data_IF_732949049050
#
_entry.id   IF_732949049050
#
_cell.length_a   1.000
_cell.length_b   1.000
_cell.length_c   1.000
_cell.angle_alpha   90.00
_cell.angle_beta   90.00
_cell.angle_gamma   90.00
#
_symmetry.space_group_name_H-M   'P 1'
#
loop_
_entity.id
_entity.type
_entity.pdbx_description
1 polymer ?
#
# COMPACT_ATOMS: atom_id res chain seq x y z
N UNK A 1 -16.21 -30.00 64.22
CA UNK A 1 -16.23 -28.54 63.73
C UNK A 1 -14.67 -29.21 62.90
N UNK A 2 -15.81 -29.00 61.56
CA UNK A 2 -14.21 -29.52 59.82
C UNK A 2 -13.98 -27.85 59.76
N UNK A 3 -12.79 -27.30 59.78
CA UNK A 3 -12.32 -26.23 60.00
C UNK A 3 -12.13 -25.98 58.25
N UNK A 4 -12.06 -25.15 56.85
CA UNK A 4 -12.01 -25.17 55.97
C UNK A 4 -10.45 -25.22 55.59
N UNK A 5 -10.59 -25.91 54.97
CA UNK A 5 -9.26 -26.29 54.24
C UNK A 5 -9.51 -25.87 52.36
N UNK A 6 -10.25 -24.69 52.16
CA UNK A 6 -10.15 -24.29 50.79
C UNK A 6 -9.72 -23.01 50.10
N UNK A 7 -8.90 -22.59 51.14
CA UNK A 7 -8.38 -21.09 50.61
C UNK A 7 -7.22 -20.85 49.92
N UNK A 8 -6.37 -21.77 49.78
CA UNK A 8 -4.91 -21.63 49.00
C UNK A 8 -5.39 -22.28 47.26
N UNK A 9 -6.22 -22.75 46.86
CA UNK A 9 -6.50 -23.57 45.98
C UNK A 9 -6.76 -22.28 45.11
N UNK A 10 -7.89 -21.58 45.80
CA UNK A 10 -8.37 -20.26 45.08
C UNK A 10 -8.17 -19.06 44.91
N UNK A 11 -7.06 -18.76 45.54
CA UNK A 11 -5.99 -17.87 45.32
C UNK A 11 -4.77 -18.33 44.28
N UNK A 12 -4.22 -19.54 43.73
CA UNK A 12 -3.25 -19.67 42.57
C UNK A 12 -4.59 -19.95 41.21
N UNK A 13 -5.80 -20.31 41.66
CA UNK A 13 -6.63 -20.15 39.97
C UNK A 13 -6.61 -18.84 40.03
N UNK A 14 -7.14 -17.88 40.81
CA UNK A 14 -7.42 -16.57 40.86
C UNK A 14 -5.74 -15.56 40.20
N UNK A 15 -5.16 -15.88 40.80
CA UNK A 15 -3.64 -15.29 40.30
C UNK A 15 -3.10 -16.13 38.80
N UNK A 16 -3.59 -17.15 38.29
CA UNK A 16 -3.20 -17.37 37.22
C UNK A 16 -3.78 -16.92 36.26
N UNK A 17 -5.60 -16.40 36.31
CA UNK A 17 -6.37 -15.83 35.39
C UNK A 17 -5.92 -14.40 35.63
N UNK A 18 -5.52 -13.77 36.69
CA UNK A 18 -5.10 -12.30 36.32
C UNK A 18 -4.04 -12.38 35.24
N UNK A 19 -3.06 -13.18 35.24
CA UNK A 19 -1.68 -13.11 35.45
C UNK A 19 -1.94 -13.27 33.58
N UNK A 20 -2.67 -14.12 33.10
CA UNK A 20 -3.03 -14.58 31.80
C UNK A 20 -3.42 -13.70 31.30
N UNK A 21 -4.72 -12.56 32.11
CA UNK A 21 -5.35 -11.41 31.60
C UNK A 21 -4.33 -10.29 30.99
N UNK A 22 -3.72 -10.04 31.59
CA UNK A 22 -2.57 -9.44 31.65
C UNK A 22 -1.65 -8.80 30.20
N UNK A 23 -1.57 -10.44 30.01
CA UNK A 23 -0.34 -10.93 28.74
C UNK A 23 -1.58 -10.94 27.42
N UNK A 24 -2.85 -11.39 27.49
CA UNK A 24 -3.58 -11.39 26.62
C UNK A 24 -3.79 -9.83 25.92
N UNK A 25 -3.93 -8.95 26.77
CA UNK A 25 -4.05 -7.47 26.62
C UNK A 25 -2.99 -7.32 26.02
N UNK A 26 -1.61 -7.65 26.31
CA UNK A 26 -0.33 -7.45 26.11
C UNK A 26 -0.17 -7.23 24.25
N UNK A 27 -0.32 -8.62 24.20
CA UNK A 27 -0.41 -9.65 22.52
C UNK A 27 -1.24 -8.74 22.42
N UNK A 28 -2.37 -8.44 22.78
CA UNK A 28 -3.82 -7.85 21.92
C UNK A 28 -3.21 -6.11 21.53
N UNK A 29 -2.40 -5.84 22.43
CA UNK A 29 -1.87 -4.15 22.23
C UNK A 29 -1.03 -3.92 20.99
N UNK A 30 0.29 -5.23 20.96
CA UNK A 30 0.80 -5.64 20.09
C UNK A 30 0.33 -5.59 18.82
N UNK A 31 -0.44 -6.51 18.29
CA UNK A 31 -1.12 -7.00 17.16
C UNK A 31 -2.19 -5.36 16.65
N UNK A 32 -2.62 -4.67 17.63
CA UNK A 32 -3.33 -3.43 17.07
C UNK A 32 -2.16 -2.55 16.60
N UNK A 33 -1.20 -2.43 17.36
CA UNK A 33 0.08 -1.59 16.90
C UNK A 33 0.60 -1.80 15.47
N UNK A 34 1.00 -3.37 15.23
CA UNK A 34 1.22 -3.90 14.36
C UNK A 34 0.18 -3.62 13.05
N UNK A 35 -1.17 -3.60 13.03
CA UNK A 35 -2.34 -3.37 12.32
C UNK A 35 -2.27 -1.58 11.59
N UNK A 36 -1.95 -0.80 12.46
CA UNK A 36 -1.63 0.58 12.21
C UNK A 36 -0.64 0.51 10.99
N UNK A 37 0.55 0.53 10.64
CA UNK A 37 1.17 -0.02 9.27
C UNK A 37 0.33 -0.24 8.66
N UNK A 38 -1.11 -0.54 8.52
CA UNK A 38 -1.75 -1.23 7.12
C UNK A 38 -3.26 -0.84 6.49
N UNK A 39 -3.02 0.89 7.58
CA UNK A 39 -4.42 1.34 7.51
C UNK A 39 -5.51 1.11 7.97
N UNK A 40 -5.32 0.01 8.94
CA UNK A 40 -6.41 -0.05 9.88
C UNK A 40 -7.49 0.52 10.56
N UNK A 41 -7.74 1.91 10.70
CA UNK A 41 -8.12 2.64 10.87
C UNK A 41 -9.60 3.06 9.10
N UNK A 42 -8.94 3.01 8.31
CA UNK A 42 -9.91 2.79 7.00
C UNK A 42 -10.12 1.71 6.94
N UNK A 43 -9.78 0.74 6.79
CA UNK A 43 -9.98 -0.97 6.76
C UNK A 43 -10.40 -1.52 7.77
N UNK A 44 -10.51 -1.16 8.46
CA UNK A 44 -11.17 -2.44 9.79
C UNK A 44 -10.92 -1.66 11.02
N UNK A 45 -11.66 -0.01 11.05
CA UNK A 45 -11.96 0.69 11.86
C UNK A 45 -12.91 -0.40 13.50
N UNK A 46 -14.20 -0.94 12.76
CA UNK A 46 -14.78 -1.42 13.20
C UNK A 46 -14.29 -2.18 14.34
N UNK A 47 -13.26 -3.20 13.87
CA UNK A 47 -12.89 -4.66 14.33
C UNK A 47 -11.76 -3.87 15.68
N UNK A 48 -11.27 -2.57 15.12
CA UNK A 48 -9.97 -2.07 16.03
C UNK A 48 -10.91 -1.34 17.71
N UNK A 49 -11.64 -0.92 17.14
CA UNK A 49 -12.68 -0.13 18.34
C UNK A 49 -13.68 -1.30 19.04
N UNK A 50 -13.79 -2.31 19.09
CA UNK A 50 -14.21 -2.88 19.17
C UNK A 50 -13.19 -4.05 19.93
N UNK A 51 -11.88 -4.13 19.95
CA UNK A 51 -11.15 -4.55 20.40
C UNK A 51 -10.51 -3.89 21.10
N UNK A 52 -10.20 -2.54 21.25
CA UNK A 52 -9.90 -1.44 22.39
C UNK A 52 -11.43 -1.21 23.66
N UNK A 53 -12.76 -1.67 23.42
CA UNK A 53 -13.22 -1.32 24.13
C UNK A 53 -13.12 -2.66 24.88
N UNK A 54 -13.13 -3.87 24.65
CA UNK A 54 -12.47 -5.26 25.13
C UNK A 54 -11.44 -4.96 26.16
N UNK A 55 -10.39 -4.75 25.68
CA UNK A 55 -9.23 -3.99 26.27
C UNK A 55 -9.57 -3.09 27.42
N UNK A 56 -10.11 -2.54 27.87
CA UNK A 56 -10.99 -1.12 28.68
C UNK A 56 -11.61 -2.47 29.74
N UNK A 57 -12.63 -3.20 29.44
CA UNK A 57 -13.66 -3.78 29.99
C UNK A 57 -12.88 -4.68 30.52
N UNK A 58 -11.75 -5.30 30.16
CA UNK A 58 -10.71 -6.50 30.91
C UNK A 58 -9.60 -5.76 31.85
N UNK A 59 -9.13 -4.70 31.51
CA UNK A 59 -8.50 -4.18 32.55
C UNK A 59 -9.50 -3.75 33.60
N UNK A 60 -10.57 -2.93 33.55
CA UNK A 60 -11.72 -2.93 34.66
C UNK A 60 -12.00 -3.90 35.48
N UNK A 61 -12.28 -5.30 34.61
CA UNK A 61 -12.15 -6.41 35.63
C UNK A 61 -11.58 -6.80 36.26
N UNK A 62 -9.92 -6.74 35.89
CA UNK A 62 -8.79 -7.01 36.90
C UNK A 62 -8.94 -5.67 38.15
N UNK A 63 -9.22 -4.73 38.21
CA UNK A 63 -9.27 -3.53 39.04
C UNK A 63 -10.31 -3.91 40.16
N UNK A 64 -11.28 -4.62 39.60
CA UNK A 64 -12.65 -5.00 40.72
C UNK A 64 -12.30 -6.49 40.87
N UNK A 65 -11.13 -7.11 40.73
CA UNK A 65 -10.40 -8.53 41.33
C UNK A 65 -11.54 -9.21 40.73
N UNK A 66 -12.06 -8.98 39.24
CA UNK A 66 -12.80 -10.08 38.69
C UNK A 66 -12.12 -11.25 37.06
N UNK A 67 -10.96 -11.80 37.73
CA UNK A 67 -10.15 -12.18 36.61
C UNK A 67 -10.74 -12.71 35.95
N UNK A 68 -11.39 -14.04 36.07
CA UNK A 68 -12.29 -14.61 34.86
C UNK A 68 -12.94 -14.07 33.82
N UNK A 69 -13.46 -12.82 34.35
CA UNK A 69 -14.46 -12.08 33.04
C UNK A 69 -13.84 -11.18 32.62
N UNK A 70 -11.90 -10.73 33.46
CA UNK A 70 -11.31 -10.13 33.03
C UNK A 70 -10.27 -10.70 31.24
N UNK A 71 -10.25 -12.00 32.08
CA UNK A 71 -9.50 -12.96 30.67
C UNK A 71 -10.80 -13.18 29.62
N UNK A 72 -12.18 -13.24 29.85
CA UNK A 72 -13.01 -13.73 28.75
C UNK A 72 -13.08 -12.58 27.73
N UNK A 73 -12.62 -10.80 28.59
CA UNK A 73 -12.72 -9.78 27.64
C UNK A 73 -11.86 -9.82 26.83
N UNK A 74 -10.59 -9.75 27.21
CA UNK A 74 -9.37 -10.11 26.99
C UNK A 74 -9.05 -10.96 25.73
N UNK A 75 -10.15 -12.31 25.70
CA UNK A 75 -9.50 -13.22 24.87
C UNK A 75 -10.65 -12.38 23.50
N UNK A 76 -11.74 -12.11 24.24
CA UNK A 76 -12.66 -11.29 23.01
C UNK A 76 -11.84 -10.38 21.84
N UNK A 77 -11.31 -9.44 22.66
CA UNK A 77 -10.11 -8.36 22.34
C UNK A 77 -8.99 -9.03 21.78
N UNK A 78 -8.46 -10.03 21.72
CA UNK A 78 -7.52 -10.44 20.92
C UNK A 78 -7.95 -11.06 19.58
N UNK A 79 -9.34 -11.91 19.56
CA UNK A 79 -9.74 -12.17 18.18
C UNK A 79 -9.96 -10.76 17.36
N UNK A 80 -10.75 -9.63 18.20
CA UNK A 80 -11.26 -8.38 17.24
C UNK A 80 -9.53 -7.82 16.86
N UNK A 81 -9.11 -7.11 17.70
CA UNK A 81 -7.77 -7.15 16.91
C UNK A 81 -6.87 -7.78 16.00
N UNK A 82 -6.78 -9.40 16.09
CA UNK A 82 -6.56 -10.31 14.75
C UNK A 82 -7.46 -9.93 13.57
N UNK A 83 -8.64 -10.20 13.44
CA UNK A 83 -9.94 -9.40 12.76
C UNK A 83 -9.51 -8.23 11.96
N UNK A 84 -8.87 -7.24 12.94
CA UNK A 84 -8.48 -5.79 12.32
C UNK A 84 -7.74 -6.08 11.39
N UNK A 85 -6.10 -6.53 12.46
CA UNK A 85 -5.10 -6.56 11.31
C UNK A 85 -4.99 -7.61 10.14
N UNK A 86 -6.22 -8.82 9.72
CA UNK A 86 -5.84 -9.42 8.88
C UNK A 86 -6.89 -8.84 7.77
N UNK A 87 -7.89 -8.32 8.50
CA UNK A 87 -9.07 -7.25 7.26
C UNK A 87 -7.61 -6.02 6.81
N UNK A 88 -7.10 -5.35 7.99
CA UNK A 88 -6.34 -4.14 6.82
C UNK A 88 -5.10 -4.38 5.98
N UNK A 89 -4.39 -5.42 6.17
CA UNK A 89 -2.96 -6.32 5.68
C UNK A 89 -4.00 -6.62 4.27
N UNK A 90 -4.72 -7.54 4.51
CA UNK A 90 -5.37 -8.34 3.37
C UNK A 90 -5.99 -6.67 2.53
N UNK A 91 -6.35 -5.78 2.62
CA UNK A 91 -7.02 -4.49 1.84
C UNK A 91 -6.35 -3.82 1.73
N UNK A 92 -4.63 -3.84 2.25
CA UNK A 92 -3.54 -3.08 1.62
C UNK A 92 -2.90 -3.67 0.46
N UNK A 93 -2.82 -4.73 0.82
CA UNK A 93 -2.42 -5.69 -0.24
C UNK A 93 -3.47 -5.06 -1.42
N UNK A 94 -4.71 -5.55 -1.51
CA UNK A 94 -5.66 -5.56 -2.68
C UNK A 94 -5.25 -4.48 -2.88
N UNK A 95 -5.30 -3.01 -2.78
CA UNK A 95 -4.77 -1.85 -3.21
C UNK A 95 -3.89 -1.33 -3.71
N UNK A 96 -2.59 -1.73 -3.44
CA UNK A 96 -1.12 -2.01 -3.96
C UNK A 96 -1.10 -2.94 -5.26
N UNK A 97 -1.66 -3.83 -5.02
CA UNK A 97 -1.93 -5.02 -6.07
C UNK A 97 -2.24 -4.31 -7.57
N UNK A 98 -3.80 -3.41 -7.12
CA UNK A 98 -4.12 -2.96 -8.34
C UNK A 98 -3.46 -1.94 -8.94
N UNK A 99 -2.95 -1.28 -7.80
CA UNK A 99 -1.76 0.37 -8.56
C UNK A 99 -0.47 -0.25 -8.99
N UNK A 100 0.04 -1.43 -8.93
CA UNK A 100 1.01 -2.09 -9.39
C UNK A 100 0.54 -2.52 -10.58
N UNK A 101 -0.74 -3.61 -10.68
CA UNK A 101 -1.22 -3.90 -12.01
C UNK A 101 -1.72 -2.40 -13.02
N UNK A 102 -2.15 -0.96 -12.87
CA UNK A 102 -2.79 -0.02 -13.51
C UNK A 102 -1.00 0.64 -13.86
N UNK A 103 0.00 0.30 -13.32
CA UNK A 103 1.36 1.00 -12.99
C UNK A 103 1.84 0.18 -14.56
N UNK A 104 1.83 -1.41 -14.37
CA UNK A 104 2.40 -2.36 -15.54
C UNK A 104 1.17 -2.21 -16.44
N UNK A 105 0.08 -1.53 -16.60
CA UNK A 105 -0.81 -1.56 -17.96
C UNK A 105 -0.44 0.03 -18.64
N UNK A 106 -0.07 1.01 -17.52
CA UNK A 106 1.05 2.51 -18.30
C UNK A 106 2.33 2.20 -18.54
N UNK A 107 2.84 1.26 -18.23
CA UNK A 107 4.66 1.19 -18.26
C UNK A 107 4.11 0.05 -20.00
N UNK A 108 2.87 -0.65 -20.12
CA UNK A 108 3.37 -1.31 -21.54
C UNK A 108 3.13 -0.37 -22.13
N UNK A 109 1.99 1.35 -22.27
CA UNK A 109 2.12 1.86 -23.57
C UNK A 109 2.84 2.72 -23.73
N UNK A 110 3.96 2.68 -22.58
CA UNK A 110 5.38 3.07 -22.81
C UNK A 110 6.58 2.34 -23.36
N UNK A 111 6.29 0.78 -23.14
CA UNK A 111 7.77 0.00 -23.48
C UNK A 111 7.28 -0.02 -24.69
N UNK A 112 6.96 0.86 -25.74
CA UNK A 112 7.05 0.50 -27.45
C UNK A 112 8.67 0.66 -27.52
N UNK A 113 9.63 0.99 -26.82
CA UNK A 113 10.76 1.72 -26.73
C UNK A 113 11.66 1.11 -26.26
N UNK A 114 12.91 0.86 -26.70
CA UNK A 114 13.52 -0.27 -26.44
C UNK A 114 14.74 0.06 -25.07
N UNK A 115 14.29 1.66 -24.65
CA UNK A 115 14.82 1.87 -23.48
C UNK A 115 14.19 1.63 -22.26
N UNK A 116 13.91 1.09 -22.02
CA UNK A 116 12.99 0.75 -20.69
C UNK A 116 12.71 -0.85 -20.52
N UNK A 117 12.95 -1.50 -21.60
CA UNK A 117 12.95 -3.19 -20.77
C UNK A 117 13.60 -3.91 -19.97
N UNK A 118 14.63 -3.91 -18.90
CA UNK A 118 14.97 -4.14 -18.08
C UNK A 118 13.74 -3.70 -16.63
N UNK A 119 13.78 -2.90 -16.66
CA UNK A 119 12.76 -1.86 -15.97
C UNK A 119 11.55 -2.72 -16.16
N UNK A 120 10.79 -2.63 -16.94
CA UNK A 120 9.93 -3.39 -17.90
C UNK A 120 9.27 -4.67 -17.24
N UNK A 121 10.70 -5.34 -17.52
CA UNK A 121 10.33 -7.02 -17.09
C UNK A 121 10.74 -7.14 -15.22
N UNK A 122 10.98 -6.35 -14.84
CA UNK A 122 11.30 -6.19 -13.45
C UNK A 122 9.82 -5.60 -13.00
N UNK A 123 8.94 -4.74 -13.32
CA UNK A 123 7.37 -4.40 -13.14
C UNK A 123 6.78 -5.79 -14.05
N UNK A 124 6.62 -6.50 -14.50
CA UNK A 124 5.84 -7.20 -14.88
C UNK A 124 6.14 -8.74 -13.70
N UNK A 125 7.75 -9.15 -13.61
CA UNK A 125 7.71 -9.83 -12.40
C UNK A 125 7.53 -9.76 -10.90
N UNK A 126 7.41 -8.38 -10.45
CA UNK A 126 7.14 -8.15 -9.55
C UNK A 126 5.62 -7.88 -9.45
N UNK A 127 4.94 -7.48 -10.56
CA UNK A 127 3.17 -8.11 -10.59
C UNK A 127 2.67 -9.84 -10.40
N UNK A 128 3.66 -10.42 -10.89
CA UNK A 128 3.39 -11.46 -10.93
C UNK A 128 3.61 -12.14 -9.64
N UNK A 129 4.85 -11.87 -9.16
CA UNK A 129 5.30 -12.22 -7.81
C UNK A 129 4.20 -11.92 -6.18
N UNK A 130 3.71 -10.30 -6.73
CA UNK A 130 2.69 -9.76 -6.00
C UNK A 130 1.50 -10.57 -6.25
N UNK A 131 0.75 -11.00 -7.37
CA UNK A 131 -0.41 -12.01 -7.54
C UNK A 131 -0.48 -12.72 -6.93
N UNK A 132 1.01 -13.85 -7.02
CA UNK A 132 0.93 -15.10 -6.78
C UNK A 132 0.77 -15.06 -5.21
N UNK A 133 1.74 -14.43 -4.26
CA UNK A 133 2.06 -14.23 -2.95
C UNK A 133 0.45 -13.72 -2.76
N UNK A 134 -0.30 -13.00 -3.20
CA UNK A 134 -1.52 -12.43 -2.37
C UNK A 134 -2.96 -13.74 -2.78
N UNK A 135 -2.29 -14.24 -3.81
CA UNK A 135 -3.32 -15.71 -3.49
C UNK A 135 -3.23 -16.17 -2.69
N UNK A 136 -1.86 -16.89 -2.00
CA UNK A 136 -1.21 -17.61 -1.24
C UNK A 136 -1.80 -17.14 -0.02
N UNK A 137 -2.13 -15.71 0.25
CA UNK A 137 -2.47 -15.46 1.64
C UNK A 137 -1.07 -14.50 2.12
N UNK A 138 -0.01 -14.30 1.80
CA UNK A 138 1.19 -13.93 1.84
C UNK A 138 1.05 -12.42 1.90
N UNK A 139 0.18 -12.08 2.07
CA UNK A 139 0.03 -9.90 1.92
C UNK A 139 1.23 -9.13 1.93
N UNK A 140 1.82 -9.58 3.45
CA UNK A 140 3.15 -8.95 3.40
C UNK A 140 3.82 -8.63 2.17
N UNK A 141 4.16 -10.36 2.09
CA UNK A 141 5.07 -10.94 0.47
C UNK A 141 4.44 -9.58 -0.70
N UNK A 142 3.07 -9.35 -0.88
CA UNK A 142 2.60 -8.95 -1.96
C UNK A 142 2.44 -7.59 -2.22
N UNK A 143 2.29 -6.82 -0.85
CA UNK A 143 2.37 -5.62 -0.78
C UNK A 143 4.00 -5.21 -1.20
N UNK A 144 4.94 -6.26 -0.55
CA UNK A 144 6.62 -5.78 -0.29
C UNK A 144 6.81 -5.84 -2.61
N UNK A 145 6.22 -6.78 -2.74
CA UNK A 145 6.43 -7.06 -4.50
C UNK A 145 5.56 -5.78 -5.05
N UNK A 146 4.53 -5.74 -4.43
CA UNK A 146 3.38 -4.73 -5.51
C UNK A 146 4.41 -3.03 -5.38
N UNK A 147 5.21 -2.74 -4.17
CA UNK A 147 5.53 -1.67 -3.76
C UNK A 147 7.26 -1.75 -4.98
N UNK A 148 7.72 -2.77 -4.82
CA UNK A 148 8.68 -2.48 -6.19
C UNK A 148 8.50 -2.64 -7.41
N UNK A 149 7.34 -3.26 -7.82
CA UNK A 149 6.51 -2.60 -9.32
C UNK A 149 6.63 -1.40 -9.17
N UNK A 150 5.77 -0.60 -8.62
CA UNK A 150 5.62 0.98 -8.28
C UNK A 150 6.94 1.94 -8.39
N UNK A 151 7.86 1.29 -7.99
CA UNK A 151 9.29 1.68 -7.66
C UNK A 151 9.81 1.86 -8.96
N UNK A 152 10.12 0.83 -9.91
CA UNK A 152 10.51 0.75 -11.17
C UNK A 152 9.04 1.71 -12.31
N UNK A 153 8.13 1.32 -11.97
CA UNK A 153 7.29 2.66 -12.40
C UNK A 153 7.40 3.71 -12.61
N UNK A 154 8.33 4.11 -11.33
CA UNK A 154 8.51 5.43 -11.24
C UNK A 154 9.71 5.60 -11.82
N UNK A 155 10.69 4.76 -12.16
CA UNK A 155 11.82 5.00 -12.89
C UNK A 155 11.60 5.29 -14.45
N UNK A 156 10.32 4.60 -14.92
CA UNK A 156 10.30 4.98 -16.28
C UNK A 156 9.53 6.08 -16.49
N UNK A 157 8.36 6.39 -15.70
CA UNK A 157 7.83 7.86 -15.43
C UNK A 157 8.46 8.86 -15.34
N UNK A 158 9.84 9.06 -14.78
CA UNK A 158 10.90 10.07 -14.37
C UNK A 158 11.69 9.73 -15.95
N UNK A 159 12.46 8.83 -16.52
CA UNK A 159 13.19 9.24 -17.79
C UNK A 159 12.37 9.37 -18.48
N UNK A 160 10.83 9.14 -18.91
CA UNK A 160 10.14 9.27 -19.55
C UNK A 160 9.86 11.10 -19.51
N UNK A 161 9.65 11.68 -18.70
CA UNK A 161 9.63 12.84 -18.83
C UNK A 161 11.19 13.98 -19.02
N UNK A 162 12.02 13.51 -18.61
CA UNK A 162 13.43 14.35 -19.02
C UNK A 162 13.29 13.96 -20.81
N UNK A 163 12.72 12.54 -21.18
CA UNK A 163 12.62 12.39 -22.32
C UNK A 163 12.23 13.81 -23.24
N UNK A 164 11.30 14.12 -22.60
CA UNK A 164 9.95 14.56 -23.05
C UNK A 164 10.69 16.22 -23.24
N UNK A 165 10.98 16.46 -21.76
CA UNK A 165 11.76 18.13 -21.76
C UNK A 165 12.77 17.93 -23.31
N UNK A 166 13.72 16.97 -23.03
CA UNK A 166 14.95 17.08 -24.00
C UNK A 166 14.91 17.00 -25.85
N UNK A 167 13.63 16.67 -25.88
CA UNK A 167 12.80 16.60 -27.23
C UNK A 167 12.07 17.85 -28.05
N UNK A 168 11.19 18.38 -26.38
CA UNK A 168 10.93 19.49 -26.48
C UNK A 168 12.15 21.05 -26.99
N UNK A 169 13.26 20.92 -26.68
CA UNK A 169 14.45 21.50 -26.28
C UNK A 169 14.61 21.50 -27.87
N UNK A 170 14.90 20.26 -27.99
CA UNK A 170 15.61 19.67 -29.82
C UNK A 170 14.75 20.62 -30.83
N UNK A 171 13.19 20.05 -30.57
CA UNK A 171 12.03 21.08 -31.64
C UNK A 171 12.11 22.56 -31.59
N UNK A 172 12.07 22.98 -30.87
CA UNK A 172 12.27 24.52 -30.63
C UNK A 172 13.59 24.99 -30.69
N UNK A 173 14.30 24.50 -30.98
CA UNK A 173 15.71 24.84 -31.18
C UNK A 173 15.66 24.43 -32.73
N UNK A 174 15.35 23.38 -33.56
CA UNK A 174 15.10 23.17 -35.23
C UNK A 174 14.06 24.37 -35.21
N UNK A 175 13.06 25.08 -34.71
CA UNK A 175 12.07 25.76 -34.96
C UNK A 175 12.98 27.30 -35.01
N UNK A 176 13.66 27.80 -34.62
CA UNK A 176 14.74 28.96 -34.90
C UNK A 176 15.51 29.09 -35.64
N UNK A 177 15.69 27.42 -36.75
CA UNK A 177 16.34 28.02 -37.86
C UNK A 177 15.50 27.42 -39.74
N UNK A 178 14.27 27.23 -38.54
CA UNK A 178 12.83 26.44 -39.57
C UNK A 178 12.43 27.68 -40.60
N UNK A 179 12.61 27.40 -41.88
CA UNK A 179 12.68 27.92 -43.20
C UNK A 179 11.17 27.15 -44.19
N UNK A 180 10.12 26.70 -43.15
CA UNK A 180 9.32 26.08 -43.89
C UNK A 180 7.60 26.89 -43.57
N UNK A 181 6.78 26.75 -44.26
CA UNK A 181 5.75 27.58 -44.21
C UNK A 181 5.27 27.87 -43.22
N UNK A 182 4.43 28.92 -43.17
CA UNK A 182 3.66 29.40 -41.68
C UNK A 182 3.10 28.43 -41.35
N UNK A 183 1.80 27.58 -42.06
CA UNK A 183 1.29 26.46 -41.65
C UNK A 183 1.76 25.36 -41.22
N UNK A 184 2.84 25.30 -41.72
CA UNK A 184 3.91 24.13 -41.16
C UNK A 184 4.69 24.24 -39.58
N UNK A 185 4.64 25.70 -39.32
CA UNK A 185 5.05 26.71 -38.23
C UNK A 185 4.34 26.57 -37.33
N UNK A 186 2.46 26.64 -37.40
CA UNK A 186 1.78 26.85 -36.71
C UNK A 186 1.05 25.29 -36.26
N UNK A 187 1.50 24.74 -37.08
CA UNK A 187 0.90 23.14 -36.54
C UNK A 187 2.44 22.44 -35.84
N UNK A 188 3.62 23.21 -35.85
CA UNK A 188 4.20 22.23 -34.64
C UNK A 188 4.37 22.86 -33.84
N UNK A 189 4.37 24.28 -33.58
CA UNK A 189 3.71 24.98 -32.68
C UNK A 189 2.80 24.93 -31.78
N UNK A 190 0.97 24.29 -32.50
CA UNK A 190 0.27 23.34 -31.67
C UNK A 190 0.41 22.11 -30.90
N UNK A 191 1.23 21.39 -31.43
CA UNK A 191 1.71 19.65 -30.97
C UNK A 191 2.90 20.14 -30.02
N UNK A 192 3.93 21.25 -30.06
CA UNK A 192 4.29 21.57 -28.84
C UNK A 192 3.78 21.62 -27.54
N UNK A 193 2.52 22.71 -27.96
CA UNK A 193 1.71 23.13 -26.58
C UNK A 193 0.93 21.95 -26.13
N UNK A 194 0.89 21.35 -26.91
CA UNK A 194 -0.23 19.86 -26.66
C UNK A 194 0.92 18.70 -25.86
N UNK A 195 2.18 18.85 -26.23
CA UNK A 195 3.08 17.82 -25.56
C UNK A 195 3.78 18.77 -24.65
N UNK A 196 3.92 20.13 -24.46
CA UNK A 196 3.57 20.53 -22.99
C UNK A 196 3.11 20.42 -21.93
N UNK A 197 1.25 19.88 -22.43
CA UNK A 197 0.29 20.13 -21.60
C UNK A 197 0.03 18.72 -20.92
N UNK A 198 0.56 17.89 -21.84
CA UNK A 198 0.52 16.19 -21.82
C UNK A 198 1.64 16.14 -20.64
N UNK A 199 2.90 16.81 -20.79
CA UNK A 199 4.09 16.45 -19.87
C UNK A 199 3.53 16.99 -18.15
N UNK A 200 2.69 18.19 -18.23
CA UNK A 200 2.65 18.76 -16.87
C UNK A 200 1.38 17.98 -16.25
N UNK A 201 0.85 16.57 -17.44
CA UNK A 201 -0.43 15.67 -16.61
C UNK A 201 0.78 14.47 -16.52
N UNK A 202 1.85 14.13 -16.92
CA UNK A 202 2.75 13.25 -16.32
C UNK A 202 1.79 11.92 -17.61
N UNK A 203 1.52 12.42 -18.76
CA UNK A 203 1.04 11.75 -19.59
C UNK A 203 2.31 11.64 -20.91
N UNK A 204 3.31 10.99 -19.94
CA UNK A 204 4.77 11.19 -20.81
C UNK A 204 4.94 10.24 -22.43
N UNK A 205 3.61 9.44 -22.47
CA UNK A 205 3.77 8.45 -23.21
C UNK A 205 3.25 9.06 -24.86
N UNK A 206 2.31 9.97 -24.53
CA UNK A 206 1.06 11.00 -25.12
C UNK A 206 1.74 12.02 -25.48
N UNK A 207 3.15 12.69 -24.94
CA UNK A 207 3.50 13.53 -25.18
C UNK A 207 4.75 12.94 -26.38
N UNK A 208 5.61 12.16 -26.04
CA UNK A 208 6.09 11.62 -26.61
C UNK A 208 5.78 11.67 -28.56
N UNK A 209 4.52 10.41 -28.17
CA UNK A 209 4.12 10.06 -29.61
C UNK A 209 3.52 11.58 -30.29
N UNK A 210 3.73 12.34 -29.80
CA UNK A 210 3.25 13.10 -30.06
C UNK A 210 4.22 14.46 -30.94
N UNK A 211 5.38 14.84 -30.00
CA UNK A 211 6.93 14.93 -30.71
C UNK A 211 7.21 13.84 -31.79
N UNK A 212 7.21 13.04 -31.53
CA UNK A 212 8.11 12.16 -32.51
C UNK A 212 7.58 12.50 -33.58
N UNK A 213 5.84 12.57 -34.16
CA UNK A 213 5.04 12.63 -35.11
C UNK A 213 5.87 14.31 -36.00
N UNK A 214 6.59 14.69 -35.17
CA UNK A 214 7.29 16.19 -35.80
C UNK A 214 8.66 16.21 -36.52
N UNK A 215 9.14 14.74 -36.14
CA UNK A 215 10.53 14.78 -36.30
C UNK A 215 10.51 13.67 -37.69
N UNK A 216 8.79 13.28 -38.31
CA UNK A 216 8.78 12.81 -39.89
C UNK A 216 8.42 13.90 -40.96
#
# INVERSE_FOLDING_TARGET
MMKYFFTPFLFLLLGCAAYRTKITIAETRDILSQSEKYNVREYASDYYDIAINHINSAENMLKRNRPKEGLASAEAALLKAREAFDTAIRSQAALLLKKARDARGSATANAAQTMHAESFALIENYNKDAEQAYVAGKFEESIRASELALYHSNIISEINKEEVRLKIEQINKKMESFNGSDDEKLKISKNLEEAERLNNLGQYSQALNLLRALDN
#
